data_IF_348495473547
#
_entry.id   IF_348495473547
#
_cell.length_a   1.000
_cell.length_b   1.000
_cell.length_c   1.000
_cell.angle_alpha   90.00
_cell.angle_beta   90.00
_cell.angle_gamma   90.00
#
_symmetry.space_group_name_H-M   'P 1'
#
loop_
_entity.id
_entity.type
_entity.pdbx_description
1 polymer ?
#
# COMPACT_ATOMS: atom_id res chain seq x y z
N UNK A 1 -17.99 -0.75 -5.03
CA UNK A 1 -16.80 0.17 -5.66
C UNK A 1 -15.97 0.12 -4.68
N UNK A 2 -14.72 0.75 -5.14
CA UNK A 2 -13.29 0.88 -4.23
C UNK A 2 -13.14 1.90 -3.39
N UNK A 3 -14.25 2.36 -2.28
CA UNK A 3 -14.06 3.56 -1.05
C UNK A 3 -12.91 4.41 -1.29
N UNK A 4 -11.57 4.02 -1.05
CA UNK A 4 -10.24 4.97 -0.94
C UNK A 4 -9.83 5.82 -2.74
N UNK A 5 -10.54 4.89 -3.53
CA UNK A 5 -10.53 5.55 -5.06
C UNK A 5 -11.28 6.97 -5.28
N UNK A 6 -11.52 8.05 -3.94
CA UNK A 6 -12.79 8.83 -4.80
C UNK A 6 -11.73 10.19 -5.35
N UNK A 7 -12.60 9.92 -6.50
CA UNK A 7 -11.86 11.12 -7.55
C UNK A 7 -11.77 12.99 -6.62
N UNK A 8 -10.60 13.26 -6.52
CA UNK A 8 -10.13 14.69 -5.49
C UNK A 8 -11.14 15.47 -6.92
N UNK A 9 -11.87 16.14 -7.13
CA UNK A 9 -12.60 17.11 -7.81
C UNK A 9 -11.23 18.77 -7.50
N UNK A 10 -10.89 19.61 -8.23
CA UNK A 10 -10.74 20.50 -8.05
C UNK A 10 -11.95 21.60 -8.05
N UNK A 11 -11.72 22.83 -7.47
CA UNK A 11 -13.10 23.93 -7.67
C UNK A 11 -13.66 24.18 -8.64
N UNK A 12 -13.48 23.66 -9.93
CA UNK A 12 -13.84 23.62 -11.33
C UNK A 12 -14.62 22.22 -11.74
N UNK A 13 -14.35 21.69 -10.53
CA UNK A 13 -14.72 20.49 -11.28
C UNK A 13 -14.45 19.22 -11.95
N UNK A 14 -13.05 19.57 -12.14
CA UNK A 14 -12.49 18.65 -13.05
C UNK A 14 -11.70 17.08 -11.97
N UNK A 15 -11.70 16.11 -12.00
CA UNK A 15 -10.84 15.61 -11.66
C UNK A 15 -9.37 15.25 -11.64
N UNK A 16 -8.57 15.48 -10.66
CA UNK A 16 -7.18 15.34 -10.59
C UNK A 16 -6.58 14.05 -9.88
N UNK A 17 -5.93 13.34 -10.74
CA UNK A 17 -5.39 12.32 -9.91
C UNK A 17 -4.10 12.87 -9.72
N UNK A 18 -3.89 12.13 -8.32
CA UNK A 18 -2.25 12.31 -7.79
C UNK A 18 -1.35 10.78 -8.15
N UNK A 19 -0.31 10.91 -7.90
CA UNK A 19 0.71 10.03 -8.19
C UNK A 19 -0.10 8.79 -7.85
N UNK A 20 -0.30 8.85 -6.32
CA UNK A 20 -0.83 7.63 -5.45
C UNK A 20 -1.31 7.28 -5.51
N UNK A 21 -2.84 7.90 -6.76
CA UNK A 21 -4.29 7.76 -7.37
C UNK A 21 -4.05 6.53 -8.83
N UNK A 22 -3.04 7.43 -8.98
CA UNK A 22 -2.13 6.54 -10.19
C UNK A 22 -2.26 5.00 -9.97
N UNK A 23 -1.66 4.91 -8.90
CA UNK A 23 -0.55 3.70 -8.64
C UNK A 23 -1.58 2.73 -7.70
N UNK A 24 -2.36 3.64 -7.16
CA UNK A 24 -3.94 2.43 -6.78
C UNK A 24 -4.68 1.82 -7.71
N UNK A 25 -4.84 2.94 -9.08
CA UNK A 25 -5.79 2.25 -10.26
C UNK A 25 -5.14 1.30 -10.91
N UNK A 26 -3.39 1.74 -11.09
CA UNK A 26 -2.94 0.62 -12.01
C UNK A 26 -2.89 -1.32 -10.98
N UNK A 27 -2.92 -0.74 -9.70
CA UNK A 27 -2.75 -2.23 -8.39
C UNK A 27 -4.37 -3.01 -9.08
N UNK A 28 -5.13 -1.92 -9.22
CA UNK A 28 -7.01 -2.44 -9.43
C UNK A 28 -7.13 -2.78 -10.76
N UNK A 29 -6.20 -2.58 -11.81
CA UNK A 29 -6.21 -2.67 -13.55
C UNK A 29 -5.67 -4.28 -13.57
N UNK A 30 -4.44 -4.54 -12.45
CA UNK A 30 -3.74 -5.40 -12.34
C UNK A 30 -4.19 -6.30 -12.04
N UNK A 31 -4.56 -6.11 -10.45
CA UNK A 31 -5.95 -7.36 -10.24
C UNK A 31 -7.05 -7.75 -10.87
N UNK A 32 -7.86 -6.85 -11.56
CA UNK A 32 -8.95 -7.00 -12.36
C UNK A 32 -8.65 -7.59 -13.79
N UNK A 33 -7.95 -6.84 -14.62
CA UNK A 33 -7.64 -7.87 -16.00
C UNK A 33 -6.62 -8.35 -16.15
N UNK A 34 -5.37 -8.46 -15.49
CA UNK A 34 -4.38 -9.26 -15.70
C UNK A 34 -4.29 -10.77 -14.85
N UNK A 35 -5.00 -10.59 -13.40
CA UNK A 35 -5.01 -11.57 -12.80
C UNK A 35 -6.84 -12.09 -12.50
N UNK A 36 -7.46 -11.61 -12.99
CA UNK A 36 -8.72 -12.34 -13.78
C UNK A 36 -9.70 -11.66 -12.12
N UNK A 37 -8.94 -10.82 -11.54
CA UNK A 37 -9.91 -11.24 -9.66
C UNK A 37 -11.50 -10.74 -9.75
N UNK A 38 -12.38 -10.99 -9.61
CA UNK A 38 -13.68 -10.73 -9.14
C UNK A 38 -13.50 -8.37 -8.09
N UNK A 39 -14.15 -7.77 -8.51
CA UNK A 39 -14.05 -6.63 -7.77
C UNK A 39 -14.13 -6.91 -5.98
N UNK A 40 -14.80 -7.84 -5.84
CA UNK A 40 -14.45 -8.20 -4.25
C UNK A 40 -13.87 -9.08 -3.99
N UNK A 41 -12.94 -10.12 -5.07
CA UNK A 41 -11.69 -10.72 -4.80
C UNK A 41 -10.87 -9.46 -4.82
N UNK A 42 -10.41 -8.57 -5.72
CA UNK A 42 -9.59 -7.47 -5.87
C UNK A 42 -9.43 -6.32 -4.37
N UNK A 43 -10.85 -6.00 -3.97
CA UNK A 43 -10.51 -5.34 -2.86
C UNK A 43 -10.01 -6.17 -1.30
N UNK A 44 -10.66 -7.61 -1.24
CA UNK A 44 -9.73 -8.07 -0.20
C UNK A 44 -8.48 -8.94 -0.43
N UNK A 45 -8.26 -8.73 -1.68
CA UNK A 45 -6.34 -9.37 -2.01
C UNK A 45 -5.66 -7.69 -1.55
N UNK A 46 -6.20 -6.40 -2.09
CA UNK A 46 -5.48 -5.05 -1.34
C UNK A 46 -5.75 -5.19 0.46
N UNK A 47 -6.50 -5.16 0.42
CA UNK A 47 -6.58 -4.94 2.27
C UNK A 47 -5.48 -6.16 3.09
N UNK A 48 -5.56 -7.41 2.01
CA UNK A 48 -4.35 -8.24 2.74
C UNK A 48 -3.08 -7.84 2.41
N UNK A 49 -3.22 -7.44 1.17
CA UNK A 49 -1.43 -6.85 1.12
C UNK A 49 -0.75 -5.34 2.16
N UNK A 50 -2.08 -4.58 2.07
CA UNK A 50 -1.69 -3.43 3.17
C UNK A 50 -1.79 -4.12 4.48
N UNK A 51 -2.14 -4.97 5.04
CA UNK A 51 -1.86 -5.66 6.13
C UNK A 51 -0.73 -5.86 5.93
N UNK A 52 -0.14 -6.97 5.60
CA UNK A 52 0.97 -7.83 5.54
C UNK A 52 2.63 -6.77 5.06
N UNK A 53 1.97 -5.61 4.54
CA UNK A 53 2.76 -4.20 4.30
C UNK A 53 3.40 -3.86 5.73
N UNK A 54 1.89 -3.20 6.42
CA UNK A 54 2.29 -2.85 7.76
C UNK A 54 2.96 -4.25 8.85
N UNK A 55 2.94 -5.22 8.50
CA UNK A 55 3.23 -5.95 9.46
C UNK A 55 5.05 -6.65 9.17
N UNK A 56 5.13 -6.46 7.65
CA UNK A 56 6.77 -6.57 7.48
C UNK A 56 7.30 -5.14 8.19
N UNK A 57 6.62 -4.03 7.65
CA UNK A 57 7.43 -2.70 8.47
C UNK A 57 7.63 -2.76 9.92
N UNK A 58 6.06 -3.66 10.85
CA UNK A 58 7.06 -3.32 12.15
C UNK A 58 7.93 -4.66 12.21
N UNK A 59 8.10 -5.79 11.75
CA UNK A 59 9.09 -6.94 11.42
C UNK A 59 10.64 -5.95 11.50
N UNK A 60 10.33 -5.28 10.49
CA UNK A 60 11.87 -4.52 10.13
C UNK A 60 12.37 -3.48 11.06
N UNK A 61 11.20 -2.74 11.39
CA UNK A 61 11.48 -1.82 12.97
C UNK A 61 12.28 -2.38 13.86
N UNK A 62 11.56 -3.45 14.62
CA UNK A 62 12.50 -4.34 15.56
C UNK A 62 13.70 -4.87 14.98
N UNK A 63 14.00 -5.50 13.71
CA UNK A 63 15.20 -5.99 12.99
C UNK A 63 16.07 -4.81 13.12
N UNK A 64 16.02 -3.72 13.41
CA UNK A 64 16.72 -2.53 13.29
C UNK A 64 17.33 -2.12 14.52
N UNK A 65 16.02 -2.03 15.66
CA UNK A 65 16.72 -1.98 17.00
C UNK A 65 17.68 -3.25 17.43
N UNK A 66 16.96 -4.41 17.12
CA UNK A 66 18.27 -5.38 17.42
C UNK A 66 19.29 -5.09 16.98
N UNK A 67 19.71 -4.68 15.79
CA UNK A 67 20.74 -4.29 14.87
C UNK A 67 21.37 -3.45 15.61
N UNK A 68 20.59 -2.00 15.51
CA UNK A 68 21.61 -1.14 16.66
C UNK A 68 21.91 -1.02 17.89
N UNK A 69 21.71 -1.79 18.73
CA UNK A 69 21.55 -2.22 19.99
C UNK A 69 23.19 -3.46 20.07
N UNK A 70 22.93 -4.52 19.19
CA UNK A 70 24.37 -5.52 18.26
C UNK A 70 25.63 -4.27 18.30
N UNK A 71 24.93 -3.75 17.42
CA UNK A 71 26.34 -2.69 16.90
C UNK A 71 26.72 -1.49 18.06
N UNK A 72 26.29 -1.49 18.61
CA UNK A 72 26.56 -0.06 19.75
C UNK A 72 27.50 -0.87 21.05
N UNK A 73 26.85 -2.04 21.42
CA UNK A 73 27.41 -3.26 22.27
C UNK A 73 28.89 -3.79 21.73
N UNK A 74 29.32 -3.54 20.19
CA UNK A 74 30.43 -3.99 19.49
C UNK A 74 31.34 -2.48 19.66
N UNK A 75 30.77 -1.14 19.77
CA UNK A 75 31.78 -0.16 20.04
C UNK A 75 32.23 0.15 20.90
N UNK A 76 31.29 -0.31 21.99
CA UNK A 76 31.68 -0.31 23.37
C UNK A 76 32.93 -0.88 24.15
#
# INVERSE_FOLDING_TARGET
>A
EFDFLKPHKNSKGDRRFTVESIEQLNLIYELLKERGFTIDGARREILRLQAWEKEKGEVLERLEKVRRFLVEMKMA
#
